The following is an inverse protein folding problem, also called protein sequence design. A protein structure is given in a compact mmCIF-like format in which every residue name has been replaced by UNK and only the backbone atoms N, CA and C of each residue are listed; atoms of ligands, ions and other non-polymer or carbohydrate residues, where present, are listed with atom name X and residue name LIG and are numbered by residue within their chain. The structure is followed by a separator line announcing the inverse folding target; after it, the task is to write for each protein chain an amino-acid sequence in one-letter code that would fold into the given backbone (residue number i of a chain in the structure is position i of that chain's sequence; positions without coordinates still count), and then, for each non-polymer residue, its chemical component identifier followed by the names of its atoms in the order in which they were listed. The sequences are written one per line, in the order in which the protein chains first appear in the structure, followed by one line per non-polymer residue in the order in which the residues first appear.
data_IF_258049156429
#
_entry.id   IF_258049156429
#
_cell.length_a   1.000
_cell.length_b   1.000
_cell.length_c   1.000
_cell.angle_alpha   90.00
_cell.angle_beta   90.00
_cell.angle_gamma   90.00
#
_symmetry.space_group_name_H-M   'P 1'
#
loop_
_entity.id
_entity.type
_entity.pdbx_description
1 polymer ?
#
# COMPACT_ATOMS: atom_id res chain seq x y z
N UNK A 1 -48.05 -2.77 -2.34
CA UNK A 1 -46.74 -2.39 -2.09
C UNK A 1 -46.22 -1.17 -2.69
N UNK A 2 -45.57 0.09 -1.66
CA UNK A 2 -45.01 1.28 -2.00
C UNK A 2 -44.10 1.41 -2.80
N UNK A 3 -43.93 1.20 -3.95
CA UNK A 3 -42.91 1.75 -4.93
C UNK A 3 -41.84 2.51 -4.43
N UNK A 4 -41.03 2.65 -3.93
CA UNK A 4 -40.24 4.15 -3.61
C UNK A 4 -39.39 4.46 -4.31
N UNK A 5 -39.74 5.26 -5.09
CA UNK A 5 -38.60 5.93 -5.89
C UNK A 5 -36.79 6.14 -5.48
N UNK A 6 -35.73 5.09 -5.72
CA UNK A 6 -34.69 5.63 -5.77
C UNK A 6 -34.21 6.63 -5.74
N UNK A 7 -33.62 7.00 -4.76
CA UNK A 7 -32.77 8.58 -5.04
C UNK A 7 -31.17 8.20 -5.01
N UNK A 8 -30.70 9.30 -6.11
CA UNK A 8 -29.46 9.81 -6.75
C UNK A 8 -28.76 8.99 -5.59
N UNK A 9 -28.61 9.09 -4.52
CA UNK A 9 -27.47 8.47 -3.25
C UNK A 9 -28.22 6.66 -2.89
N UNK A 10 -28.94 6.29 -3.34
CA UNK A 10 -29.77 4.92 -3.16
C UNK A 10 -28.79 4.18 -4.96
N UNK A 11 -28.78 4.72 -5.81
CA UNK A 11 -28.24 4.45 -7.03
C UNK A 11 -26.98 4.37 -6.80
N UNK A 12 -26.44 5.55 -6.53
CA UNK A 12 -24.68 5.21 -6.40
C UNK A 12 -24.16 3.73 -5.48
N UNK A 13 -25.15 3.98 -4.34
CA UNK A 13 -24.32 3.26 -3.23
C UNK A 13 -25.38 1.20 -4.17
N UNK A 14 -25.55 1.41 -4.59
CA UNK A 14 -25.85 0.22 -5.72
C UNK A 14 -25.23 0.23 -6.61
N UNK A 15 -24.70 0.77 -7.52
CA UNK A 15 -23.62 1.25 -8.01
C UNK A 15 -22.26 0.75 -7.78
N UNK A 16 -21.39 1.11 -6.65
CA UNK A 16 -20.80 0.51 -6.08
C UNK A 16 -20.63 -1.13 -6.16
N UNK A 17 -21.51 -1.72 -5.87
CA UNK A 17 -21.11 -3.50 -6.52
C UNK A 17 -20.94 -3.72 -7.88
N UNK A 18 -21.10 -2.97 -9.01
CA UNK A 18 -20.99 -3.26 -10.15
C UNK A 18 -19.43 -3.50 -10.09
N UNK A 19 -18.81 -4.78 -10.94
CA UNK A 19 -17.95 -4.53 -11.33
C UNK A 19 -17.06 -4.05 -12.45
N UNK A 20 -15.90 -3.64 -12.40
CA UNK A 20 -15.43 -2.94 -13.34
C UNK A 20 -15.24 -3.39 -14.70
N UNK A 21 -15.25 -2.87 -15.86
CA UNK A 21 -15.23 -3.45 -17.23
C UNK A 21 -13.94 -3.96 -17.61
N UNK A 22 -12.73 -3.46 -16.64
CA UNK A 22 -11.22 -3.75 -17.11
C UNK A 22 -11.42 -5.31 -16.43
N UNK A 23 -12.16 -5.80 -15.27
CA UNK A 23 -11.90 -6.62 -14.53
C UNK A 23 -12.66 -7.56 -14.57
N UNK A 24 -13.64 -7.61 -15.65
CA UNK A 24 -14.61 -8.59 -15.98
C UNK A 24 -15.04 -9.34 -17.75
N UNK A 25 -14.27 -7.86 -18.15
CA UNK A 25 -14.58 -7.92 -19.91
C UNK A 25 -15.88 -7.58 -20.07
N UNK A 26 -16.28 -6.69 -21.68
CA UNK A 26 -16.91 -5.75 -21.79
C UNK A 26 -18.59 -6.56 -21.99
N UNK A 27 -18.60 -7.59 -22.29
CA UNK A 27 -19.97 -8.29 -22.16
C UNK A 27 -20.40 -8.74 -21.29
N UNK A 28 -19.48 -9.12 -19.89
CA UNK A 28 -20.00 -9.64 -18.68
C UNK A 28 -20.45 -8.15 -18.29
N UNK A 29 -19.43 -7.26 -18.41
CA UNK A 29 -20.24 -6.25 -17.66
C UNK A 29 -21.47 -5.59 -18.56
N UNK A 30 -22.10 -5.39 -19.48
CA UNK A 30 -22.76 -4.90 -20.11
C UNK A 30 -23.67 -6.03 -19.76
N UNK A 31 -23.68 -7.50 -18.91
CA UNK A 31 -24.71 -7.88 -18.65
C UNK A 31 -24.93 -7.68 -16.89
N UNK A 32 -24.51 -7.59 -16.47
CA UNK A 32 -24.36 -6.78 -15.24
C UNK A 32 -25.24 -5.60 -14.95
N UNK A 33 -24.18 -4.40 -15.95
CA UNK A 33 -24.99 -2.86 -16.02
C UNK A 33 -26.79 -3.28 -16.47
N UNK A 34 -27.06 -4.22 -17.45
CA UNK A 34 -28.54 -4.21 -17.80
C UNK A 34 -29.18 -5.24 -16.66
N UNK A 35 -28.88 -5.85 -15.79
CA UNK A 35 -29.19 -6.23 -14.58
C UNK A 35 -29.72 -4.75 -13.72
N UNK A 36 -29.10 -4.34 -13.51
CA UNK A 36 -28.62 -3.29 -12.44
C UNK A 36 -29.77 -1.93 -13.34
N UNK A 37 -29.96 -2.06 -14.49
CA UNK A 37 -30.49 -1.05 -15.08
C UNK A 37 -32.14 -1.78 -14.62
N UNK A 38 -32.47 -2.95 -15.50
CA UNK A 38 -33.73 -3.51 -15.11
C UNK A 38 -33.96 -3.61 -13.33
N UNK A 39 -33.38 -3.67 -12.54
CA UNK A 39 -33.78 -3.71 -10.87
C UNK A 39 -34.03 -2.16 -10.35
N UNK A 40 -33.02 -0.98 -10.71
CA UNK A 40 -32.90 0.31 -10.39
C UNK A 40 -33.94 0.85 -11.33
N UNK A 41 -34.17 0.61 -12.85
CA UNK A 41 -35.05 1.40 -14.05
C UNK A 41 -34.41 3.09 -13.83
N UNK A 42 -33.29 3.62 -13.80
CA UNK A 42 -32.99 4.85 -13.60
C UNK A 42 -33.17 4.88 -15.23
N UNK A 43 -33.93 6.85 -15.19
CA UNK A 43 -33.74 7.59 -16.24
C UNK A 43 -32.45 7.38 -16.94
N UNK A 44 -32.59 8.23 -18.89
CA UNK A 44 -31.46 8.56 -18.99
C UNK A 44 -30.94 9.57 -18.93
N UNK A 45 -31.51 10.63 -18.12
CA UNK A 45 -30.41 11.84 -17.54
C UNK A 45 -29.66 11.41 -16.07
N UNK A 46 -30.21 10.43 -15.28
CA UNK A 46 -29.49 9.89 -14.61
C UNK A 46 -28.54 8.91 -14.88
N UNK A 47 -28.77 7.70 -15.48
CA UNK A 47 -27.45 7.46 -16.07
C UNK A 47 -26.57 7.91 -16.83
N UNK A 48 -26.93 8.60 -17.85
CA UNK A 48 -25.26 9.81 -18.20
C UNK A 48 -25.09 10.85 -17.20
N UNK A 49 -25.90 11.26 -16.06
CA UNK A 49 -25.02 11.88 -15.01
C UNK A 49 -24.08 11.04 -14.53
N UNK A 50 -24.45 10.12 -14.32
CA UNK A 50 -23.65 8.53 -13.49
C UNK A 50 -22.08 8.27 -14.11
N UNK A 51 -22.39 8.17 -15.45
CA UNK A 51 -21.36 7.69 -16.40
C UNK A 51 -20.34 9.09 -16.30
N UNK A 52 -20.68 10.40 -16.13
CA UNK A 52 -19.99 11.57 -16.78
C UNK A 52 -19.17 11.62 -15.32
N UNK A 53 -19.81 10.98 -14.29
CA UNK A 53 -19.19 11.58 -12.57
C UNK A 53 -18.31 10.24 -12.29
N UNK A 54 -18.37 9.09 -13.04
CA UNK A 54 -17.36 8.00 -12.95
C UNK A 54 -16.12 8.23 -13.88
N UNK A 55 -16.89 9.13 -14.83
CA UNK A 55 -15.66 9.75 -16.09
C UNK A 55 -14.63 10.33 -15.30
N UNK A 56 -15.38 11.43 -14.55
CA UNK A 56 -14.33 13.02 -13.76
C UNK A 56 -13.75 12.24 -12.81
N UNK A 57 -14.37 11.22 -11.83
CA UNK A 57 -13.68 10.46 -10.77
C UNK A 57 -12.35 9.60 -11.26
N UNK A 58 -12.65 8.89 -12.26
CA UNK A 58 -11.66 8.75 -12.96
C UNK A 58 -10.54 9.46 -13.21
N UNK A 59 -10.73 10.26 -14.23
CA UNK A 59 -9.57 11.32 -14.50
C UNK A 59 -9.10 12.26 -13.42
N UNK A 60 -9.50 12.69 -12.10
CA UNK A 60 -9.16 12.88 -11.27
C UNK A 60 -7.95 11.81 -10.41
N UNK A 61 -8.38 10.80 -10.20
CA UNK A 61 -7.75 9.61 -9.50
C UNK A 61 -6.27 9.47 -10.58
N UNK A 62 -6.61 9.58 -11.84
CA UNK A 62 -5.36 9.31 -12.73
C UNK A 62 -4.03 10.37 -12.46
N UNK A 63 -5.31 11.58 -12.06
CA UNK A 63 -4.11 12.80 -12.39
C UNK A 63 -3.56 12.91 -10.95
N UNK A 64 -4.21 12.62 -9.59
CA UNK A 64 -3.58 12.44 -8.32
C UNK A 64 -2.40 11.56 -8.62
N UNK A 65 -2.83 9.84 -9.09
CA UNK A 65 -1.37 9.47 -9.38
C UNK A 65 -0.34 9.73 -9.95
N UNK A 66 -0.53 10.50 -11.21
CA UNK A 66 0.69 11.08 -12.09
C UNK A 66 1.17 12.13 -10.95
N UNK A 67 0.33 12.94 -10.16
CA UNK A 67 1.38 13.77 -9.46
C UNK A 67 2.19 13.11 -8.38
N UNK A 68 1.27 12.17 -7.67
CA UNK A 68 2.63 11.25 -6.83
C UNK A 68 3.36 10.75 -7.48
N UNK A 69 3.49 10.41 -8.54
CA UNK A 69 4.16 9.90 -9.38
C UNK A 69 5.74 10.69 -9.47
N UNK A 70 5.26 11.94 -9.97
CA UNK A 70 5.80 13.08 -10.32
C UNK A 70 6.86 13.51 -9.25
N UNK A 71 6.30 13.14 -8.04
CA UNK A 71 7.14 14.38 -6.75
C UNK A 71 8.14 12.42 -6.08
N UNK A 72 7.62 11.58 -6.24
CA UNK A 72 8.66 10.21 -5.67
C UNK A 72 10.21 10.85 -6.22
N UNK A 73 10.71 10.60 -4.75
CA UNK A 73 11.86 10.79 -5.64
C UNK A 73 12.57 9.57 -6.44
N UNK A 74 13.92 9.97 -6.75
CA UNK A 74 14.25 8.64 -7.91
C UNK A 74 15.26 7.84 -6.88
N UNK A 75 15.42 6.64 -6.81
CA UNK A 75 15.59 5.52 -6.21
C UNK A 75 16.80 5.74 -6.44
N UNK A 76 18.08 5.75 -5.06
CA UNK A 76 19.35 6.51 -5.16
C UNK A 76 19.85 4.32 -5.21
N UNK A 77 20.67 4.39 -6.31
CA UNK A 77 21.67 3.01 -6.55
C UNK A 77 22.80 3.08 -5.30
N UNK A 78 23.05 4.46 -5.04
CA UNK A 78 24.11 4.46 -4.27
C UNK A 78 23.54 3.68 -2.72
N UNK A 79 24.72 2.80 -1.96
CA UNK A 79 24.41 2.94 -0.35
C UNK A 79 24.54 3.65 0.26
N UNK A 80 22.94 3.88 1.31
CA UNK A 80 23.29 4.98 2.25
C UNK A 80 24.14 4.56 3.70
N UNK A 81 24.48 3.65 3.45
CA UNK A 81 25.22 2.50 4.87
C UNK A 81 26.54 1.96 4.16
N UNK A 82 27.44 1.67 5.28
CA UNK A 82 28.91 0.91 5.16
C UNK A 82 28.76 -0.36 6.23
N UNK A 83 27.46 -1.08 6.23
CA UNK A 83 27.37 -2.26 6.25
C UNK A 83 27.67 -3.43 5.36
N UNK A 84 28.48 -4.37 6.09
CA UNK A 84 28.28 -5.53 5.10
C UNK A 84 27.84 -6.74 5.23
N UNK A 85 27.43 -7.92 4.64
CA UNK A 85 27.63 -8.82 4.96
C UNK A 85 28.75 -9.59 5.83
N UNK A 86 28.47 -10.48 6.94
CA UNK A 86 29.47 -10.82 7.99
C UNK A 86 29.56 -9.75 9.42
N UNK A 87 29.21 -8.56 9.33
CA UNK A 87 29.26 -7.05 10.17
C UNK A 87 28.21 -7.77 11.62
N UNK A 88 28.94 -7.30 12.44
CA UNK A 88 27.92 -7.29 13.65
C UNK A 88 27.29 -6.17 13.93
N UNK A 89 26.04 -6.23 14.10
CA UNK A 89 25.41 -5.07 14.43
C UNK A 89 24.10 -5.20 15.78
N UNK A 90 24.17 -4.01 16.53
CA UNK A 90 23.01 -4.16 17.79
C UNK A 90 21.91 -3.50 16.60
N UNK A 91 20.86 -3.68 16.68
CA UNK A 91 18.93 -3.38 16.67
C UNK A 91 18.56 -2.75 17.49
N UNK A 92 17.88 -1.31 17.21
CA UNK A 92 17.10 -0.63 18.36
C UNK A 92 15.77 -1.16 18.56
N UNK A 93 15.42 -0.97 19.49
CA UNK A 93 14.23 -1.90 20.06
C UNK A 93 13.16 -0.71 20.41
N UNK A 94 12.50 -0.66 19.61
CA UNK A 94 10.90 -0.27 19.61
C UNK A 94 10.09 -0.22 21.02
N UNK A 95 9.98 -1.24 20.94
CA UNK A 95 8.84 -2.15 21.94
C UNK A 95 9.27 -2.09 23.63
N UNK A 96 10.17 -1.14 23.72
CA UNK A 96 10.60 -1.21 25.10
C UNK A 96 9.20 -0.17 25.64
N UNK A 97 9.39 -1.18 27.05
CA UNK A 97 8.18 -0.81 28.05
C UNK A 97 8.34 0.17 29.04
N UNK A 98 9.93 0.28 29.56
CA UNK A 98 10.67 1.23 30.41
C UNK A 98 11.64 2.14 29.48
N UNK A 99 11.41 2.99 30.57
CA UNK A 99 13.09 3.75 30.10
C UNK A 99 14.35 3.30 30.71
N UNK A 100 14.36 2.41 31.47
CA UNK A 100 15.15 1.84 32.14
C UNK A 100 15.77 0.80 31.33
N UNK A 101 15.01 -0.06 30.44
CA UNK A 101 15.75 -1.18 29.73
C UNK A 101 16.46 -0.47 28.23
N UNK A 102 17.22 -1.88 27.91
CA UNK A 102 18.51 -1.64 26.94
C UNK A 102 17.55 -1.43 25.83
N UNK A 103 18.05 -0.35 24.98
CA UNK A 103 17.59 0.01 23.75
C UNK A 103 17.99 -0.71 22.45
N UNK A 104 19.08 -1.33 23.25
CA UNK A 104 19.45 -1.77 21.87
C UNK A 104 19.51 -3.41 22.21
N UNK A 105 19.61 -4.31 21.05
CA UNK A 105 19.53 -5.79 21.68
C UNK A 105 20.74 -6.44 20.40
N UNK A 106 20.90 -7.30 20.59
CA UNK A 106 21.71 -8.54 20.00
C UNK A 106 23.07 -8.11 20.45
N UNK A 107 24.46 -8.46 19.93
CA UNK A 107 24.93 -8.60 18.39
C UNK A 107 24.23 -9.50 17.35
N UNK A 108 23.71 -8.87 16.05
CA UNK A 108 23.12 -10.41 14.79
C UNK A 108 23.93 -10.17 13.76
N UNK A 109 24.37 -10.86 13.72
CA UNK A 109 25.65 -11.21 12.12
C UNK A 109 24.30 -10.77 10.89
N UNK A 110 24.92 -9.26 10.15
CA UNK A 110 24.15 -9.19 9.16
C UNK A 110 24.67 -10.09 7.74
N UNK A 111 23.36 -10.93 7.21
CA UNK A 111 23.48 -11.98 5.94
C UNK A 111 23.33 -10.69 4.67
N UNK A 112 22.72 -10.16 4.70
CA UNK A 112 22.17 -9.42 3.42
C UNK A 112 22.16 -7.77 3.28
N UNK A 113 22.56 -6.95 2.64
CA UNK A 113 22.63 -5.48 2.72
C UNK A 113 22.21 -5.20 1.20
N UNK A 114 20.97 -4.04 1.51
CA UNK A 114 20.63 -2.92 0.22
C UNK A 114 20.85 -2.05 0.59
N UNK A 115 21.01 -0.94 -0.26
CA UNK A 115 21.31 0.71 -0.57
C UNK A 115 20.60 1.27 1.36
N UNK A 116 19.38 0.70 1.81
CA UNK A 116 19.15 1.42 2.87
C UNK A 116 18.40 1.02 4.07
N UNK A 117 18.80 -0.68 4.03
CA UNK A 117 18.46 -1.47 4.75
C UNK A 117 19.22 -2.64 5.22
N UNK A 118 19.44 -3.76 6.25
CA UNK A 118 20.13 -4.98 6.54
C UNK A 118 19.13 -5.75 6.94
N UNK A 119 19.62 -7.41 6.66
CA UNK A 119 18.82 -8.61 6.95
C UNK A 119 19.84 -9.21 8.06
N UNK A 120 19.62 -9.52 8.86
CA UNK A 120 20.07 -9.76 9.86
C UNK A 120 19.96 -11.62 10.21
N UNK A 121 20.54 -12.28 10.54
CA UNK A 121 20.90 -13.43 11.45
C UNK A 121 19.12 -13.37 12.55
N UNK A 122 18.61 -14.07 13.12
CA UNK A 122 17.29 -14.38 13.86
C UNK A 122 16.28 -13.33 13.83
N UNK A 123 16.31 -12.58 12.06
CA UNK A 123 15.06 -12.00 12.25
C UNK A 123 14.54 -12.05 10.59
N UNK A 124 13.25 -12.18 10.53
CA UNK A 124 12.57 -12.16 9.28
C UNK A 124 12.30 -11.11 8.46
N UNK A 125 12.50 -10.03 9.24
CA UNK A 125 11.95 -8.53 8.64
C UNK A 125 14.16 -7.51 8.65
N UNK A 126 13.55 -7.29 7.19
CA UNK A 126 14.37 -5.82 6.81
C UNK A 126 14.76 -4.78 8.02
N UNK A 127 15.76 -4.73 8.21
CA UNK A 127 15.83 -3.33 8.96
C UNK A 127 16.11 -2.06 8.44
N UNK A 128 16.05 -0.72 8.50
CA UNK A 128 16.51 0.28 8.09
C UNK A 128 17.95 0.45 8.51
N UNK A 129 18.79 1.10 7.99
CA UNK A 129 20.34 1.12 8.78
C UNK A 129 20.75 2.04 9.66
N UNK A 130 19.66 3.10 10.02
CA UNK A 130 19.57 4.11 10.71
C UNK A 130 18.96 3.15 12.37
N UNK A 131 18.42 2.11 12.19
CA UNK A 131 18.57 1.09 13.37
C UNK A 131 19.07 0.22 13.78
N UNK A 132 20.13 0.43 13.01
CA UNK A 132 21.21 -0.62 13.01
C UNK A 132 22.62 0.32 13.90
N UNK A 133 23.44 -0.68 14.27
CA UNK A 133 24.68 0.29 15.10
C UNK A 133 25.34 -0.55 14.88
N UNK A 134 26.86 -0.65 14.57
CA UNK A 134 27.87 -1.65 14.75
C UNK A 134 28.50 -1.55 15.92
N UNK A 135 28.47 -3.54 16.30
CA UNK A 135 29.26 -3.47 17.09
C UNK A 135 30.68 -4.05 16.81
N UNK A 136 31.76 -3.95 18.22
CA UNK A 136 32.56 -4.91 18.61
C UNK A 136 32.55 -5.98 17.94
N UNK A 137 33.29 -7.06 17.52
CA UNK A 137 33.50 -8.42 16.75
C UNK A 137 32.25 -9.76 17.88
N UNK A 138 32.44 -10.96 17.23
CA UNK A 138 31.34 -11.75 17.90
C UNK A 138 31.60 -11.84 19.19
N UNK A 139 30.82 -12.13 19.59
CA UNK A 139 30.67 -12.15 21.49
C UNK A 139 31.10 -13.37 22.09
N UNK A 140 32.22 -14.07 21.07
CA UNK A 140 32.15 -15.50 21.42
C UNK A 140 34.22 -15.48 22.26
N UNK A 141 34.32 -14.11 22.85
CA UNK A 141 36.08 -14.17 23.30
C UNK A 141 35.82 -13.78 25.02
N UNK A 142 35.17 -14.02 25.75
CA UNK A 142 35.74 -13.92 27.22
C UNK A 142 35.41 -15.16 27.87
#
# INVERSE_FOLDING_TARGET
MVHRHWTTDDIMKAADGLSKPGDIGGRRFGQELMAFVQSCRPTQAELRRLLMMRKRQRKRKRREKRQVKAVLPEVTDTPLHTHQPGDWVLIKDFRRKRWNQPRWRGPFQVLLTTNTAVKTDGRATWIHHTHCKKAPERPEDS
#
